data_IF_659514028206
#
_entry.id   IF_659514028206
#
_cell.length_a   1.000
_cell.length_b   1.000
_cell.length_c   1.000
_cell.angle_alpha   90.00
_cell.angle_beta   90.00
_cell.angle_gamma   90.00
#
_symmetry.space_group_name_H-M   'P 1'
#
loop_
_entity.id
_entity.type
_entity.pdbx_description
1 polymer ?
#
# COMPACT_ATOMS: atom_id res chain seq x y z
N UNK A 1 18.00 -10.24 15.32
CA UNK A 1 17.54 -11.21 14.66
C UNK A 1 16.88 -10.62 13.64
N UNK A 2 16.79 -11.68 12.57
CA UNK A 2 16.45 -11.71 11.45
C UNK A 2 14.48 -11.77 11.53
N UNK A 3 13.71 -10.59 11.53
CA UNK A 3 12.03 -10.61 11.77
C UNK A 3 11.86 -11.85 10.28
N UNK A 4 11.45 -12.59 11.13
CA UNK A 4 10.14 -13.64 10.40
C UNK A 4 9.12 -13.15 9.70
N UNK A 5 9.19 -12.90 8.64
CA UNK A 5 8.13 -12.19 7.91
C UNK A 5 7.16 -13.45 7.99
N UNK A 6 6.26 -12.98 8.42
CA UNK A 6 4.85 -14.01 8.64
C UNK A 6 4.88 -14.51 6.45
N UNK A 7 4.97 -16.15 6.60
CA UNK A 7 4.72 -16.23 5.59
C UNK A 7 2.87 -16.33 4.99
N UNK A 8 2.50 -15.62 4.51
CA UNK A 8 0.74 -15.67 4.15
C UNK A 8 1.21 -16.68 2.92
N UNK A 9 -0.19 -17.70 3.09
CA UNK A 9 -0.16 -18.75 2.41
C UNK A 9 -1.98 -18.33 1.70
N UNK A 10 -1.93 -18.55 0.46
CA UNK A 10 -3.48 -18.21 -0.10
C UNK A 10 -4.44 -19.17 0.74
N UNK A 11 -5.71 -18.74 1.13
CA UNK A 11 -6.50 -19.76 1.98
C UNK A 11 -7.33 -20.60 0.56
N UNK A 12 -7.76 -21.65 0.77
CA UNK A 12 -8.10 -22.43 -0.51
C UNK A 12 -9.28 -22.11 -1.19
N UNK A 13 -10.09 -21.19 -0.41
CA UNK A 13 -11.49 -20.22 -0.51
C UNK A 13 -11.20 -19.34 -1.88
N UNK A 14 -9.75 -18.43 -1.61
CA UNK A 14 -9.04 -17.43 -2.13
C UNK A 14 -8.66 -18.12 -3.46
N UNK A 15 -8.03 -19.38 -3.24
CA UNK A 15 -7.31 -19.57 -4.40
C UNK A 15 -8.29 -20.41 -5.79
N UNK A 16 -9.92 -20.75 -5.03
CA UNK A 16 -10.23 -21.50 -6.06
C UNK A 16 -11.16 -19.95 -6.38
N UNK A 17 -11.70 -19.10 -6.08
CA UNK A 17 -11.57 -17.70 -7.03
C UNK A 17 -10.88 -17.23 -7.82
N UNK A 18 -9.50 -17.18 -7.52
CA UNK A 18 -8.27 -16.98 -8.34
C UNK A 18 -8.30 -17.58 -9.28
N UNK A 19 -8.53 -18.91 -9.60
CA UNK A 19 -8.50 -19.82 -10.93
C UNK A 19 -9.88 -19.68 -11.83
N UNK A 20 -11.13 -19.41 -11.30
CA UNK A 20 -12.16 -18.79 -12.20
C UNK A 20 -12.11 -17.68 -13.18
N UNK A 21 -10.65 -16.43 -12.46
CA UNK A 21 -10.69 -15.39 -13.68
C UNK A 21 -9.73 -15.45 -15.18
N UNK A 22 -10.49 -15.01 -15.95
CA UNK A 22 -10.00 -14.90 -17.10
C UNK A 22 -9.70 -13.45 -17.52
N UNK A 23 -8.60 -13.17 -16.99
CA UNK A 23 -8.14 -11.46 -17.47
C UNK A 23 -8.42 -11.56 -18.60
N UNK A 24 -9.35 -10.23 -18.69
CA UNK A 24 -9.03 -9.60 -20.20
C UNK A 24 -7.92 -7.95 -20.17
N UNK A 25 -7.17 -8.32 -21.03
CA UNK A 25 -6.12 -7.47 -21.23
C UNK A 25 -6.66 -5.77 -21.85
N UNK A 26 -7.90 -5.72 -22.60
CA UNK A 26 -8.59 -4.90 -22.90
C UNK A 26 -9.32 -3.63 -21.72
N UNK A 27 -9.37 -2.46 -21.82
CA UNK A 27 -10.14 -1.54 -21.08
C UNK A 27 -9.26 -0.92 -19.88
N UNK A 28 -9.97 0.11 -19.45
CA UNK A 28 -9.82 0.86 -18.23
C UNK A 28 -10.62 0.27 -16.90
N UNK A 29 -9.77 -0.19 -15.46
CA UNK A 29 -10.33 -0.50 -14.37
C UNK A 29 -10.66 0.26 -13.38
N UNK A 30 -12.01 0.48 -13.35
CA UNK A 30 -12.10 1.87 -11.91
C UNK A 30 -11.80 1.54 -10.57
N UNK A 31 -10.41 0.66 -10.54
CA UNK A 31 -9.52 0.59 -9.22
C UNK A 31 -9.65 1.70 -8.18
N UNK A 32 -9.68 2.96 -8.50
CA UNK A 32 -9.82 3.69 -7.77
C UNK A 32 -11.24 3.81 -6.55
N UNK A 33 -12.22 3.56 -7.39
CA UNK A 33 -13.47 3.94 -6.76
C UNK A 33 -13.44 2.18 -5.64
N UNK A 34 -13.08 1.21 -6.08
CA UNK A 34 -13.40 0.08 -5.40
C UNK A 34 -12.52 -0.43 -4.55
N UNK A 35 -11.39 0.24 -4.40
CA UNK A 35 -10.31 0.05 -3.19
C UNK A 35 -10.85 1.22 -2.34
N UNK A 36 -11.01 2.26 -2.34
CA UNK A 36 -11.08 2.99 -1.35
C UNK A 36 -13.04 2.78 -0.78
N UNK A 37 -13.88 2.17 -1.63
CA UNK A 37 -15.03 1.91 -0.89
C UNK A 37 -14.53 0.35 -0.08
N UNK A 38 -13.95 -0.79 -0.82
CA UNK A 38 -13.28 -1.14 0.13
C UNK A 38 -12.47 -1.31 1.62
N UNK A 39 -11.69 -0.39 1.47
CA UNK A 39 -11.25 0.40 2.42
C UNK A 39 -12.02 1.46 3.72
N UNK A 40 -12.83 1.45 2.89
CA UNK A 40 -14.05 2.91 3.67
C UNK A 40 -14.32 2.53 5.20
N UNK A 41 -14.49 1.14 5.45
CA UNK A 41 -15.20 1.03 7.01
C UNK A 41 -14.34 0.72 7.39
N UNK A 42 -12.63 1.04 7.50
CA UNK A 42 -11.68 1.06 8.27
C UNK A 42 -10.59 2.22 8.37
N UNK A 43 -10.62 3.12 7.17
CA UNK A 43 -9.65 3.87 6.91
C UNK A 43 -10.68 5.03 5.64
N UNK A 44 -10.60 6.70 5.94
CA UNK A 44 -11.07 7.25 5.25
C UNK A 44 -9.90 7.77 3.97
N UNK A 45 -10.04 7.37 2.97
CA UNK A 45 -9.47 7.90 1.81
C UNK A 45 -9.96 8.51 0.73
N UNK A 46 -10.71 9.46 1.13
CA UNK A 46 -11.64 10.16 -0.01
C UNK A 46 -11.11 11.42 -0.87
N UNK A 47 -10.16 12.12 0.14
CA UNK A 47 -9.07 13.33 -0.21
C UNK A 47 -7.92 12.50 -0.68
N UNK A 48 -7.44 11.71 -0.99
CA UNK A 48 -6.20 10.94 -1.37
C UNK A 48 -6.68 11.09 -3.11
N UNK A 49 -5.64 10.94 -4.22
CA UNK A 49 -5.21 10.42 -5.17
C UNK A 49 -4.66 9.12 -4.94
N UNK A 50 -5.24 8.11 -6.20
CA UNK A 50 -4.73 6.85 -6.01
C UNK A 50 -4.17 6.32 -7.39
N UNK A 51 -2.93 5.50 -7.32
CA UNK A 51 -2.45 5.25 -8.23
C UNK A 51 -2.27 3.07 -8.06
N UNK A 52 -2.34 2.49 -9.44
CA UNK A 52 -1.96 0.78 -9.27
C UNK A 52 -0.29 1.15 -9.01
N UNK A 53 0.10 0.12 -8.09
CA UNK A 53 1.77 -0.46 -7.95
C UNK A 53 1.62 -1.94 -8.00
N UNK A 54 2.50 -2.46 -8.14
CA UNK A 54 3.12 -4.34 -7.98
C UNK A 54 3.21 -4.68 -6.65
N UNK A 55 2.37 -4.10 -5.69
CA UNK A 55 2.74 -3.66 -4.52
C UNK A 55 3.18 -3.01 -3.54
N UNK A 56 3.24 -2.98 -2.01
CA UNK A 56 4.03 -1.79 -0.92
C UNK A 56 5.44 -1.26 -1.90
N UNK A 57 6.29 -2.51 -2.11
CA UNK A 57 8.00 -2.50 -2.38
C UNK A 57 7.95 -1.09 -3.56
N UNK A 58 7.33 -1.32 -4.52
CA UNK A 58 7.04 -0.70 -5.68
C UNK A 58 6.67 0.67 -5.17
N UNK A 59 5.63 0.85 -4.73
CA UNK A 59 5.37 2.55 -3.61
C UNK A 59 5.99 2.81 -3.03
N UNK A 60 7.25 2.03 -2.19
CA UNK A 60 8.26 2.74 -1.57
C UNK A 60 9.15 3.13 -2.55
N UNK A 61 9.39 2.61 -3.27
CA UNK A 61 10.28 2.54 -4.58
C UNK A 61 10.18 3.79 -4.95
N UNK A 62 8.72 4.30 -5.80
CA UNK A 62 8.51 5.51 -6.16
C UNK A 62 8.19 6.53 -4.81
N UNK A 63 8.40 6.53 -3.94
CA UNK A 63 8.44 7.83 -2.68
C UNK A 63 9.72 8.21 -2.46
N UNK A 64 10.27 6.83 -2.54
CA UNK A 64 11.46 7.16 -1.78
C UNK A 64 12.75 7.46 -2.97
N UNK A 65 12.62 7.48 -4.15
CA UNK A 65 12.83 8.08 -5.47
C UNK A 65 12.89 9.40 -6.05
N UNK A 66 12.16 9.69 -4.74
CA UNK A 66 11.98 11.52 -4.93
C UNK A 66 11.71 12.34 -3.73
N UNK A 67 11.56 11.26 -2.62
CA UNK A 67 11.91 11.30 -1.43
C UNK A 67 13.53 12.32 -1.35
N UNK A 68 13.38 13.40 -0.52
CA UNK A 68 14.13 14.78 0.03
C UNK A 68 14.64 14.85 1.45
N UNK A 69 13.61 14.61 2.39
CA UNK A 69 14.03 14.70 3.66
C UNK A 69 14.42 12.70 3.97
N UNK A 70 14.84 13.07 5.30
CA UNK A 70 15.31 11.78 6.20
C UNK A 70 14.48 11.10 6.39
N UNK A 71 14.59 9.61 6.17
CA UNK A 71 13.37 8.99 6.02
C UNK A 71 13.56 7.71 7.27
N UNK A 72 12.65 8.61 8.09
CA UNK A 72 12.85 7.26 9.87
C UNK A 72 11.67 6.34 9.48
N UNK A 73 12.41 5.42 10.21
CA UNK A 73 11.28 3.85 9.95
C UNK A 73 10.92 3.55 11.24
N UNK A 74 9.40 3.21 11.49
CA UNK A 74 9.25 2.98 12.76
C UNK A 74 9.47 1.30 13.44
N UNK A 75 10.02 1.31 14.71
CA UNK A 75 10.77 0.08 15.38
C UNK A 75 10.15 -1.19 14.97
N UNK A 76 10.97 -2.04 14.18
CA UNK A 76 10.11 -3.33 13.80
C UNK A 76 9.14 -3.31 12.10
N UNK A 77 9.35 -1.83 11.71
CA UNK A 77 8.70 -2.00 10.48
C UNK A 77 9.31 -2.58 9.47
N UNK A 78 8.52 -2.25 8.06
CA UNK A 78 9.40 -3.50 6.98
C UNK A 78 10.99 -2.93 6.55
N UNK A 79 12.02 -3.31 6.44
CA UNK A 79 13.61 -3.32 6.33
C UNK A 79 14.10 -2.90 5.23
N UNK A 80 12.75 -3.05 4.01
CA UNK A 80 13.27 -2.70 2.78
C UNK A 80 13.05 -0.91 2.77
N UNK A 81 12.77 -0.59 3.58
CA UNK A 81 12.87 1.13 3.53
C UNK A 81 13.87 1.39 4.05
N UNK A 82 14.81 0.73 4.90
CA UNK A 82 16.11 1.33 5.40
C UNK A 82 17.32 0.53 4.05
N UNK A 83 17.36 -0.35 3.53
CA UNK A 83 18.46 -0.98 3.02
C UNK A 83 18.49 -0.40 1.89
N UNK A 84 17.54 0.29 1.06
CA UNK A 84 17.43 0.69 -0.09
C UNK A 84 17.37 2.23 -0.71
N UNK A 85 17.40 2.95 0.88
CA UNK A 85 17.38 4.43 0.92
C UNK A 85 18.44 5.77 1.47
N UNK A 86 19.63 5.53 1.83
CA UNK A 86 20.65 5.87 2.04
C UNK A 86 20.43 7.26 1.32
N UNK A 87 19.37 8.34 1.24
CA UNK A 87 19.50 9.27 0.67
C UNK A 87 20.73 10.42 1.28
N UNK A 88 21.67 10.74 0.06
CA UNK A 88 23.12 11.18 0.35
C UNK A 88 22.95 12.70 0.32
N UNK A 89 21.66 12.96 0.47
CA UNK A 89 21.32 14.23 0.19
C UNK A 89 20.13 15.22 0.83
N UNK A 90 19.87 14.74 2.01
CA UNK A 90 18.57 14.93 3.29
C UNK A 90 19.39 16.29 3.57
N UNK A 91 17.96 17.11 3.65
CA UNK A 91 17.74 18.39 4.02
C UNK A 91 17.07 17.99 5.09
N UNK A 92 16.75 19.37 6.04
CA UNK A 92 16.45 19.39 7.03
C UNK A 92 15.29 18.82 7.83
N UNK A 93 14.45 17.91 7.05
CA UNK A 93 13.31 17.78 7.68
C UNK A 93 13.10 16.54 7.51
N UNK A 94 12.28 15.66 8.56
CA UNK A 94 11.97 14.59 8.54
C UNK A 94 10.94 13.47 8.14
N UNK A 95 10.44 12.49 7.54
CA UNK A 95 9.53 12.12 7.26
C UNK A 95 9.73 10.14 7.96
N UNK A 96 8.15 10.20 8.48
CA UNK A 96 8.24 8.79 8.96
C UNK A 96 7.74 7.79 8.68
N UNK A 97 8.21 7.00 8.08
CA UNK A 97 7.53 5.34 7.36
C UNK A 97 7.05 4.39 8.81
N UNK A 98 5.95 4.51 8.95
CA UNK A 98 5.59 3.62 9.73
C UNK A 98 4.09 2.66 9.46
N UNK A 99 3.72 1.38 10.05
CA UNK A 99 2.49 0.89 9.61
C UNK A 99 1.43 0.52 11.06
N UNK A 100 0.12 0.90 10.47
CA UNK A 100 -1.07 0.40 11.06
C UNK A 100 -2.09 -0.21 10.23
N UNK A 101 -2.18 -1.01 10.70
CA UNK A 101 -1.97 -2.07 11.76
C UNK A 101 -0.51 -2.30 11.90
N UNK A 102 0.23 -2.57 13.13
CA UNK A 102 1.48 -2.50 13.44
C UNK A 102 2.36 -3.90 12.94
N UNK A 103 2.95 -4.09 11.96
CA UNK A 103 3.60 -5.45 11.32
C UNK A 103 4.38 -6.04 12.22
N UNK A 104 4.31 -5.85 13.66
CA UNK A 104 4.98 -6.77 14.84
C UNK A 104 4.29 -7.84 15.27
N UNK A 105 3.18 -7.37 15.85
CA UNK A 105 1.97 -7.98 16.16
C UNK A 105 0.43 -7.64 16.35
N UNK A 106 0.46 -6.62 15.33
CA UNK A 106 -1.09 -6.26 14.38
C UNK A 106 -1.82 -5.38 15.39
N UNK A 107 -1.73 -5.03 16.22
CA UNK A 107 -2.17 -3.71 17.29
C UNK A 107 -2.48 -2.70 16.63
N UNK A 108 -3.04 -1.77 16.69
CA UNK A 108 -3.29 -0.35 16.39
C UNK A 108 -2.38 0.43 17.28
N UNK A 109 -1.84 1.39 15.92
CA UNK A 109 -0.50 1.95 16.34
C UNK A 109 -0.77 3.64 16.64
N UNK A 110 -0.72 4.78 16.92
CA UNK A 110 -0.86 6.02 17.45
C UNK A 110 -0.07 6.25 16.16
N UNK A 111 -0.30 7.49 14.92
CA UNK A 111 0.17 8.11 14.36
C UNK A 111 0.25 9.40 14.79
N UNK A 112 1.84 9.76 14.69
CA UNK A 112 2.23 10.97 15.34
C UNK A 112 1.68 12.15 14.55
N UNK A 113 1.22 13.37 14.95
CA UNK A 113 0.76 14.17 14.45
C UNK A 113 1.55 15.87 13.87
N UNK A 114 3.21 15.70 15.07
CA UNK A 114 4.15 15.91 14.85
C UNK A 114 4.82 16.27 13.46
N UNK A 115 5.10 15.35 12.98
CA UNK A 115 5.78 14.97 12.10
C UNK A 115 5.26 14.43 10.53
N UNK A 116 5.83 14.68 9.21
CA UNK A 116 5.36 14.25 8.36
C UNK A 116 5.00 12.26 8.17
N UNK A 117 3.94 12.22 7.78
CA UNK A 117 4.18 10.28 7.73
C UNK A 117 3.83 9.87 6.24
N UNK A 118 4.44 8.66 6.38
CA UNK A 118 4.15 7.75 5.12
C UNK A 118 3.09 6.58 6.07
N UNK A 119 2.15 5.97 5.67
CA UNK A 119 1.62 5.21 6.19
C UNK A 119 1.45 3.87 5.68
N UNK A 120 2.08 2.92 5.74
CA UNK A 120 1.58 1.66 5.61
C UNK A 120 0.26 0.57 5.91
N UNK A 121 -0.67 0.50 5.16
CA UNK A 121 -1.81 -0.14 5.64
C UNK A 121 -2.05 -1.84 5.11
N UNK A 122 -1.12 -2.76 5.46
CA UNK A 122 -0.31 -3.69 4.65
C UNK A 122 -1.41 -4.50 5.30
N UNK A 123 -1.88 -4.43 6.43
CA UNK A 123 -2.15 -5.79 7.64
C UNK A 123 -3.31 -4.95 7.83
N UNK A 124 -4.35 -4.50 7.26
CA UNK A 124 -6.24 -4.16 6.97
C UNK A 124 -6.49 -5.35 6.59
N UNK A 125 -7.53 -5.77 7.07
CA UNK A 125 -7.98 -7.19 6.63
C UNK A 125 -7.47 -8.60 6.91
N UNK A 126 -6.57 -8.04 7.82
CA UNK A 126 -6.19 -9.51 8.65
C UNK A 126 -6.00 -9.56 10.27
N UNK A 127 -6.18 -7.98 10.57
CA UNK A 127 -5.98 -7.63 12.05
C UNK A 127 -7.88 -7.40 12.62
N UNK A 128 -7.86 -7.60 13.75
CA UNK A 128 -9.46 -7.03 14.38
C UNK A 128 -9.55 -5.53 14.52
N UNK A 129 -8.75 -4.73 13.70
CA UNK A 129 -8.62 -3.21 13.73
C UNK A 129 -9.82 -2.93 13.00
N UNK A 130 -10.70 -1.77 13.34
CA UNK A 130 -11.97 -1.36 12.69
C UNK A 130 -11.77 -0.03 12.29
N UNK A 131 -11.28 0.49 12.78
CA UNK A 131 -10.86 2.36 12.13
C UNK A 131 -9.82 2.67 12.47
N UNK A 132 -9.17 2.84 11.61
CA UNK A 132 -7.61 4.12 11.61
C UNK A 132 -8.21 5.76 11.36
N UNK A 133 -7.79 6.15 12.31
CA UNK A 133 -8.28 7.80 12.01
C UNK A 133 -6.76 8.07 11.23
N UNK A 134 -6.83 8.77 10.34
CA UNK A 134 -5.65 9.47 9.57
C UNK A 134 -5.35 10.82 9.50
N UNK A 135 -4.60 11.73 10.60
CA UNK A 135 -4.44 12.97 10.81
C UNK A 135 -3.65 13.51 9.68
N UNK A 136 -4.04 15.10 9.15
CA UNK A 136 -3.63 15.62 8.07
C UNK A 136 -2.39 15.87 7.62
N UNK A 137 -1.08 15.13 8.51
CA UNK A 137 -0.06 15.35 8.44
C UNK A 137 0.66 14.24 7.64
N UNK A 138 -0.65 13.00 7.57
CA UNK A 138 -0.18 11.63 6.74
C UNK A 138 -0.11 11.88 5.05
N UNK A 139 0.99 11.87 4.83
CA UNK A 139 1.19 12.64 3.77
C UNK A 139 0.46 11.07 2.29
N UNK A 140 0.95 10.12 1.98
CA UNK A 140 0.87 8.90 1.62
C UNK A 140 0.41 7.95 2.43
N UNK A 141 -0.56 6.97 2.04
CA UNK A 141 -0.88 5.48 2.12
C UNK A 141 -0.50 4.28 1.33
N UNK A 142 0.10 3.15 1.69
CA UNK A 142 0.52 2.00 0.99
C UNK A 142 -0.39 1.46 1.27
N UNK A 143 -1.20 0.45 0.71
CA UNK A 143 -1.99 -0.82 0.68
C UNK A 143 -1.24 -1.87 -0.23
N UNK A 144 -1.63 -3.51 -0.15
CA UNK A 144 -1.82 -4.17 -0.96
C UNK A 144 -2.62 -5.24 -0.71
N UNK A 145 -3.37 -5.74 -1.25
CA UNK A 145 -3.68 -7.45 -0.81
C UNK A 145 -3.24 -8.48 -0.84
N UNK A 146 -1.40 -8.69 -0.64
CA UNK A 146 -0.28 -9.51 -0.43
C UNK A 146 -0.67 -9.67 1.02
N UNK A 147 -1.51 -9.27 1.97
CA UNK A 147 -1.28 -9.83 3.22
C UNK A 147 -3.14 -10.09 3.43
N UNK A 148 -3.89 -9.28 3.20
CA UNK A 148 -5.42 -10.05 3.35
C UNK A 148 -5.94 -11.15 2.57
N UNK A 149 -5.40 -11.48 1.69
CA UNK A 149 -5.54 -12.84 0.87
C UNK A 149 -4.94 -13.49 0.55
N UNK A 150 -3.87 -13.52 1.43
CA UNK A 150 -2.53 -14.43 1.07
C UNK A 150 -1.98 -14.73 -0.07
N UNK A 151 -2.25 -13.37 -1.47
CA UNK A 151 -1.76 -13.69 -2.96
C UNK A 151 -0.74 -12.82 -3.01
N UNK A 152 0.75 -13.07 -2.17
CA UNK A 152 2.13 -11.76 -2.34
C UNK A 152 2.81 -12.41 -4.19
N UNK A 153 2.45 -13.66 -4.84
CA UNK A 153 2.89 -13.85 -6.20
C UNK A 153 1.97 -13.04 -7.21
N UNK A 154 0.46 -12.39 -6.91
CA UNK A 154 -0.35 -11.46 -7.29
C UNK A 154 0.87 -10.33 -7.20
N UNK A 155 1.30 -9.54 -7.96
CA UNK A 155 1.75 -8.19 -7.53
C UNK A 155 0.47 -7.01 -7.92
N UNK A 156 -0.14 -6.46 -6.19
CA UNK A 156 -0.83 -5.62 -6.69
C UNK A 156 -0.81 -5.33 -5.43
N UNK A 157 -1.09 -3.90 -5.24
CA UNK A 157 -1.26 -2.55 -4.46
C UNK A 157 -1.49 -1.74 -5.23
N UNK A 158 -1.89 -0.32 -4.07
CA UNK A 158 -2.26 0.94 -4.28
C UNK A 158 -0.98 1.81 -3.54
N UNK A 159 -0.98 2.72 -4.26
CA UNK A 159 -0.26 4.17 -3.73
C UNK A 159 -1.42 5.03 -3.82
N UNK A 160 -1.76 5.69 -2.75
CA UNK A 160 -2.49 6.87 -2.26
C UNK A 160 -1.69 7.66 -1.73
N UNK A 161 -1.81 9.22 -2.14
CA UNK A 161 -1.25 10.14 -1.79
C UNK A 161 -2.11 11.73 -2.11
N UNK A 162 -1.93 12.63 -0.69
CA UNK A 162 -2.62 13.96 -0.82
C UNK A 162 -2.21 15.03 -1.78
N UNK A 163 -1.49 15.24 -2.45
CA UNK A 163 -1.24 15.57 -3.93
C UNK A 163 -0.86 14.66 -5.20
N UNK A 164 -1.46 14.89 -5.85
CA UNK A 164 -1.47 14.43 -7.20
C UNK A 164 0.11 14.03 -7.34
N UNK A 165 0.30 12.76 -7.90
CA UNK A 165 1.89 12.64 -8.70
C UNK A 165 2.41 12.85 -9.94
N UNK A 166 2.49 13.79 -10.46
CA UNK A 166 2.89 14.00 -12.25
C UNK A 166 2.99 12.48 -13.63
N UNK A 167 3.94 12.26 -12.67
CA UNK A 167 4.75 11.24 -13.36
C UNK A 167 3.98 9.82 -13.11
N UNK A 168 3.70 8.89 -11.93
CA UNK A 168 2.31 8.03 -11.75
C UNK A 168 1.38 8.41 -12.33
N UNK A 169 0.66 9.55 -12.74
CA UNK A 169 -0.49 9.70 -12.91
C UNK A 169 0.20 9.62 -15.05
N UNK A 170 0.87 9.71 -15.63
CA UNK A 170 1.35 9.91 -16.77
C UNK A 170 1.63 8.24 -17.03
N UNK A 171 2.47 7.88 -15.93
CA UNK A 171 2.51 6.16 -15.81
C UNK A 171 1.36 5.01 -16.30
N UNK A 172 0.44 5.77 -14.99
CA UNK A 172 -0.54 4.51 -14.58
C UNK A 172 -1.90 4.62 -15.28
N UNK A 173 -2.21 6.11 -15.85
CA UNK A 173 -3.73 6.58 -15.92
C UNK A 173 -3.67 7.00 -17.69
N UNK A 174 -2.57 7.01 -18.28
CA UNK A 174 -2.36 7.89 -19.44
C UNK A 174 -1.63 6.83 -20.23
N UNK A 175 -0.35 6.29 -19.99
CA UNK A 175 -0.06 5.06 -20.49
C UNK A 175 0.01 3.49 -19.97
N UNK A 176 -1.27 3.21 -18.45
CA UNK A 176 -1.57 2.12 -18.22
C UNK A 176 -0.71 1.05 -17.70
N UNK A 177 0.63 1.92 -18.08
CA UNK A 177 1.95 0.42 -17.13
C UNK A 177 1.85 0.26 -15.80
N UNK A 178 0.67 -0.53 -15.77
CA UNK A 178 0.59 -1.36 -14.22
C UNK A 178 0.40 -2.90 -14.61
N UNK A 179 0.50 -3.93 -13.92
CA UNK A 179 0.23 -5.11 -14.20
C UNK A 179 -1.38 -5.42 -14.05
N UNK A 180 -2.54 -4.90 -15.56
CA UNK A 180 -3.65 -5.35 -15.66
C UNK A 180 -4.24 -6.49 -14.92
N UNK A 181 -3.53 -7.98 -15.00
CA UNK A 181 -3.89 -8.88 -14.87
C UNK A 181 -3.75 -9.35 -13.13
N UNK A 182 -2.76 -8.48 -12.44
CA UNK A 182 -3.12 -8.76 -11.45
C UNK A 182 -4.12 -7.79 -10.60
N UNK A 183 -4.70 -6.40 -11.10
CA UNK A 183 -5.69 -5.73 -10.77
C UNK A 183 -7.12 -6.25 -11.08
N UNK A 184 -7.26 -6.87 -12.37
CA UNK A 184 -8.79 -7.68 -12.35
C UNK A 184 -8.32 -8.63 -11.24
N UNK A 185 -7.76 -9.48 -11.42
CA UNK A 185 -7.68 -10.42 -9.75
C UNK A 185 -8.46 -9.70 -7.98
N UNK A 186 -7.10 -8.11 -8.31
CA UNK A 186 -7.28 -7.07 -6.86
C UNK A 186 -8.99 -7.52 -7.32
N UNK A 187 -9.65 -6.66 -8.12
CA UNK A 187 -11.09 -5.85 -8.23
C UNK A 187 -12.09 -6.92 -7.72
N UNK A 188 -11.92 -8.24 -8.37
CA UNK A 188 -12.57 -10.09 -8.30
C UNK A 188 -12.63 -10.27 -6.65
N UNK A 189 -11.19 -10.10 -6.30
CA UNK A 189 -11.07 -10.68 -4.40
C UNK A 189 -12.13 -9.12 -3.99
N UNK A 190 -11.95 -7.92 -3.78
CA UNK A 190 -12.85 -6.81 -3.18
C UNK A 190 -14.09 -6.93 -3.31
N UNK A 191 -14.68 -7.29 -4.27
CA UNK A 191 -16.26 -7.25 -4.28
C UNK A 191 -17.15 -8.64 -4.00
N UNK A 192 -16.10 -9.88 -3.73
CA UNK A 192 -16.55 -10.87 -2.91
C UNK A 192 -17.12 -11.02 -1.44
#
# INVERSE_FOLDING_TARGET
MPTKLINTFILPEVQQEIDTIVPQLNGRHPYETNIKQWLSPVIDLTDFFVYPVNGITEAINWWASKEQRNIHKAEGDYEWVEEGMHNLWAKSNDVLYMSCPSSIDGNYVNIPTDTPVVLDIAYVGTTPIKKINIPPNVEKVFFSLSKPFGISNIRTGWYFTRRPDARLHMLTIEAMYYNRCALQYAEHLINI
#
